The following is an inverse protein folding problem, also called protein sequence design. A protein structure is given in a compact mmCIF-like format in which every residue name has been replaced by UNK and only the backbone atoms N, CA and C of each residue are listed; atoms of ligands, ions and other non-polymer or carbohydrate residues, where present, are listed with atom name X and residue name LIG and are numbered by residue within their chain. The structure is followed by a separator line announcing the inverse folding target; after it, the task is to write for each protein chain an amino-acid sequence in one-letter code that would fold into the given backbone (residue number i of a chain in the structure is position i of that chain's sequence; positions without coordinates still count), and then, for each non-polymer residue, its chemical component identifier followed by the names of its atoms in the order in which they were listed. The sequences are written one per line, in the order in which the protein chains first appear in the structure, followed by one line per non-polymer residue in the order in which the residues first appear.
data_IF_332990180099
#
_entry.id   IF_332990180099
#
_cell.length_a   1.000
_cell.length_b   1.000
_cell.length_c   1.000
_cell.angle_alpha   90.00
_cell.angle_beta   90.00
_cell.angle_gamma   90.00
#
_symmetry.space_group_name_H-M   'P 1'
#
loop_
_entity.id
_entity.type
_entity.pdbx_description
1 polymer ?
#
# COMPACT_ATOMS: atom_id res chain seq x y z
N UNK A 1 -11.43 0.46 -9.69
CA UNK A 1 -10.35 0.59 -11.11
C UNK A 1 -9.04 -0.03 -11.17
N UNK A 2 -9.27 -1.16 -11.59
CA UNK A 2 -8.15 -1.97 -12.12
C UNK A 2 -7.22 -1.35 -12.85
N UNK A 3 -5.95 -1.48 -11.55
CA UNK A 3 -4.61 -0.36 -12.36
C UNK A 3 -3.67 -1.85 -12.92
N UNK A 4 -2.59 -1.13 -14.11
CA UNK A 4 -1.39 -2.28 -13.64
C UNK A 4 -0.51 -1.30 -14.12
N UNK A 5 0.53 -2.00 -13.26
CA UNK A 5 1.92 -1.32 -13.16
C UNK A 5 2.71 -2.10 -13.54
N UNK A 6 3.76 -1.71 -14.61
CA UNK A 6 4.62 -1.85 -15.16
C UNK A 6 5.98 -1.51 -15.02
N UNK A 7 7.36 -2.08 -15.03
CA UNK A 7 8.43 -2.22 -15.21
C UNK A 7 9.41 -2.37 -16.35
N UNK A 8 9.42 -1.42 -16.63
CA UNK A 8 10.34 -1.17 -17.92
C UNK A 8 11.31 -0.73 -18.38
N UNK A 9 12.59 -0.85 -18.51
CA UNK A 9 14.10 -0.52 -18.96
C UNK A 9 13.72 1.42 -17.70
N UNK A 10 13.87 0.96 -16.55
CA UNK A 10 13.98 2.36 -15.87
C UNK A 10 12.95 3.26 -15.29
N UNK A 11 11.94 2.63 -16.21
CA UNK A 11 10.37 2.81 -16.00
C UNK A 11 9.72 2.11 -15.01
N UNK A 12 8.80 2.79 -14.43
CA UNK A 12 7.44 2.53 -13.34
C UNK A 12 6.43 3.24 -14.38
N UNK A 13 5.33 2.36 -14.90
CA UNK A 13 4.25 2.99 -15.55
C UNK A 13 3.11 2.34 -14.86
N UNK A 14 1.85 3.16 -14.77
CA UNK A 14 0.85 2.59 -14.29
C UNK A 14 -0.04 3.07 -15.58
N UNK A 15 -1.05 2.16 -15.79
CA UNK A 15 -1.72 1.87 -16.91
C UNK A 15 -3.10 1.16 -16.51
N UNK A 16 -4.48 2.12 -17.04
CA UNK A 16 -5.95 1.94 -16.74
C UNK A 16 -5.93 0.29 -17.44
N UNK A 17 -6.34 -0.90 -16.24
CA UNK A 17 -6.79 -2.00 -17.12
C UNK A 17 -7.84 -2.10 -18.29
N UNK A 18 -8.83 -1.28 -17.86
CA UNK A 18 -9.76 -1.00 -19.05
C UNK A 18 -9.82 -0.58 -20.21
N UNK A 19 -8.51 0.61 -20.53
CA UNK A 19 -8.88 1.18 -21.71
C UNK A 19 -7.40 0.93 -22.43
N UNK A 20 -5.99 0.67 -21.36
CA UNK A 20 -4.75 0.27 -21.55
C UNK A 20 -3.98 1.95 -22.01
N UNK A 21 -4.76 2.92 -21.04
CA UNK A 21 -4.57 4.56 -21.46
C UNK A 21 -3.55 4.40 -19.96
N UNK A 22 -1.86 4.96 -20.59
CA UNK A 22 -1.49 5.47 -19.30
C UNK A 22 -2.00 6.49 -18.60
N UNK A 23 -1.96 6.16 -17.34
CA UNK A 23 -1.91 7.22 -16.07
C UNK A 23 -0.91 8.20 -15.51
N UNK A 24 0.11 7.26 -15.09
CA UNK A 24 1.44 7.72 -14.94
C UNK A 24 2.30 7.40 -15.45
N UNK A 25 3.46 7.55 -15.10
CA UNK A 25 4.82 7.18 -15.83
C UNK A 25 6.14 8.23 -14.77
N UNK A 26 6.67 7.30 -14.08
CA UNK A 26 7.91 7.41 -13.37
C UNK A 26 9.27 7.03 -13.85
N UNK A 27 10.74 7.89 -13.92
CA UNK A 27 11.85 7.23 -14.80
C UNK A 27 12.29 6.72 -13.32
N UNK A 28 12.72 5.97 -13.01
CA UNK A 28 14.04 5.60 -11.79
C UNK A 28 15.60 5.68 -12.59
N UNK A 29 16.15 5.57 -11.55
CA UNK A 29 17.74 6.27 -11.94
C UNK A 29 18.51 4.78 -12.24
N UNK A 30 17.91 4.29 -13.11
CA UNK A 30 18.70 3.37 -14.77
C UNK A 30 17.86 3.12 -15.97
N UNK A 31 18.52 1.95 -16.47
CA UNK A 31 18.09 2.25 -17.65
C UNK A 31 17.55 0.30 -18.06
N UNK A 32 18.03 -0.38 -17.37
CA UNK A 32 18.10 -1.78 -16.90
C UNK A 32 16.37 -2.59 -16.73
N UNK A 33 16.74 -3.88 -16.36
CA UNK A 33 15.42 -4.32 -15.69
C UNK A 33 14.79 -3.93 -14.89
N UNK A 34 13.39 -3.30 -14.50
CA UNK A 34 12.87 -2.77 -13.25
C UNK A 34 11.65 -4.07 -13.14
N UNK A 35 11.99 -4.72 -11.99
CA UNK A 35 11.23 -5.38 -11.29
C UNK A 35 9.82 -4.61 -10.52
N UNK A 36 8.72 -4.83 -10.50
CA UNK A 36 7.78 -4.42 -9.62
C UNK A 36 6.82 -5.03 -8.73
N UNK A 37 6.20 -4.62 -7.58
CA UNK A 37 5.71 -5.39 -6.29
C UNK A 37 4.79 -4.09 -5.99
N UNK A 38 3.53 -4.59 -5.65
CA UNK A 38 2.53 -3.80 -5.43
C UNK A 38 1.41 -3.91 -3.97
N UNK A 39 1.53 -3.09 -3.15
CA UNK A 39 1.15 -3.69 -1.66
C UNK A 39 0.64 -2.44 -1.34
N UNK A 40 -0.57 -2.45 -0.75
CA UNK A 40 -1.19 -1.04 0.24
C UNK A 40 -0.91 0.06 -0.20
N UNK A 41 -1.42 0.56 -1.71
CA UNK A 41 -1.12 1.58 -2.31
C UNK A 41 0.33 1.92 -2.12
N UNK A 42 1.32 1.29 -2.67
CA UNK A 42 2.62 1.53 -3.00
C UNK A 42 3.21 0.39 -3.81
N UNK A 43 4.20 1.24 -4.80
CA UNK A 43 4.73 0.29 -5.65
C UNK A 43 5.93 0.41 -5.57
N UNK A 44 6.50 -0.79 -5.25
CA UNK A 44 8.27 -0.94 -5.11
C UNK A 44 8.62 -1.42 -6.36
N UNK A 45 9.55 -0.62 -6.91
CA UNK A 45 10.30 -0.83 -8.21
C UNK A 45 11.97 -0.84 -7.67
N UNK A 46 12.23 -2.28 -8.05
CA UNK A 46 13.66 -2.44 -8.13
C UNK A 46 14.50 -2.03 -9.31
N UNK A 47 15.54 -1.28 -9.77
CA UNK A 47 15.95 -1.18 -10.89
C UNK A 47 17.46 -0.94 -10.48
N UNK A 48 18.77 -1.87 -10.92
CA UNK A 48 19.89 -2.16 -10.61
C UNK A 48 20.30 -1.66 -9.66
N UNK A 49 20.33 -2.43 -8.92
CA UNK A 49 20.54 -2.12 -7.16
C UNK A 49 19.91 -1.07 -6.28
N UNK A 50 19.16 -0.37 -6.96
CA UNK A 50 17.86 0.74 -6.11
C UNK A 50 16.77 0.09 -5.81
N UNK A 51 16.35 0.08 -4.85
CA UNK A 51 15.17 -0.32 -4.03
C UNK A 51 14.32 0.86 -4.36
N UNK A 52 13.25 1.12 -4.99
CA UNK A 52 12.30 2.64 -4.59
C UNK A 52 11.12 1.98 -3.96
N UNK A 53 10.07 2.97 -3.30
CA UNK A 53 8.96 3.12 -3.18
C UNK A 53 7.84 4.28 -3.48
N UNK A 54 7.05 3.99 -4.67
CA UNK A 54 6.27 5.01 -5.21
C UNK A 54 4.45 4.66 -5.03
N UNK A 55 4.69 6.03 -4.58
CA UNK A 55 2.48 6.08 -4.70
C UNK A 55 2.03 5.36 -5.97
N UNK A 56 1.30 4.51 -5.87
CA UNK A 56 0.60 4.00 -6.57
C UNK A 56 -1.09 4.62 -7.11
N UNK A 57 -1.40 5.71 -6.47
CA UNK A 57 -2.33 6.79 -7.14
C UNK A 57 -1.52 7.89 -8.14
N UNK A 58 0.00 8.22 -7.83
CA UNK A 58 0.76 9.36 -8.76
C UNK A 58 1.67 8.69 -8.99
N UNK A 59 2.56 8.07 -8.10
CA UNK A 59 3.79 7.28 -9.73
C UNK A 59 5.14 8.21 -8.78
N UNK A 60 4.80 9.26 -7.45
CA UNK A 60 5.73 9.96 -7.03
C UNK A 60 6.66 8.94 -5.75
N UNK A 61 7.89 9.10 -6.02
CA UNK A 61 8.84 8.33 -5.30
C UNK A 61 8.80 8.80 -3.86
N UNK A 62 8.18 8.19 -3.47
CA UNK A 62 7.96 8.26 -1.24
C UNK A 62 9.48 7.89 -0.74
N UNK A 63 10.28 7.01 -0.99
CA UNK A 63 11.86 6.85 -0.95
C UNK A 63 12.55 5.60 -1.62
N UNK A 64 13.39 5.93 -1.51
CA UNK A 64 14.85 5.14 -2.25
C UNK A 64 15.65 4.55 -1.20
N UNK A 65 16.15 3.12 -1.26
CA UNK A 65 17.27 2.34 -0.76
C UNK A 65 18.24 1.87 -1.51
N UNK A 66 19.40 1.99 -1.77
CA UNK A 66 20.38 1.76 -2.20
C UNK A 66 20.90 0.81 -2.57
N UNK A 67 20.48 -0.21 -1.69
CA UNK A 67 20.86 -1.50 -1.36
C UNK A 67 22.66 -2.38 -1.28
N UNK A 68 23.07 -1.07 -0.51
CA UNK A 68 24.48 -1.11 -1.01
C UNK A 68 25.37 -2.25 -0.68
N UNK A 69 26.34 -3.09 -1.44
CA UNK A 69 26.76 -3.67 -1.34
C UNK A 69 26.67 -5.52 -1.69
N UNK A 70 25.30 -5.45 -2.17
CA UNK A 70 24.21 -6.53 -2.66
C UNK A 70 24.94 -6.67 -4.38
N UNK A 71 25.10 -5.74 -4.97
CA UNK A 71 25.68 -5.58 -6.18
C UNK A 71 24.28 -5.39 -7.00
N UNK A 72 24.17 -5.55 -8.72
CA UNK A 72 23.76 -5.22 -9.36
C UNK A 72 22.34 -6.30 -10.39
N UNK A 73 22.30 -7.33 -9.54
CA UNK A 73 21.72 -8.87 -10.31
C UNK A 73 20.73 -8.49 -10.37
N UNK A 74 19.84 -9.58 -10.54
CA UNK A 74 18.50 -9.66 -10.58
C UNK A 74 17.90 -9.68 -8.90
N UNK A 75 17.24 -8.86 -8.67
CA UNK A 75 15.79 -9.00 -7.83
C UNK A 75 14.64 -9.55 -7.62
N UNK A 76 14.38 -10.27 -6.84
CA UNK A 76 12.94 -10.66 -6.09
C UNK A 76 12.49 -9.92 -5.06
N UNK A 77 11.22 -9.50 -5.46
CA UNK A 77 10.26 -8.91 -4.39
C UNK A 77 9.25 -9.77 -3.85
N UNK A 78 9.18 -10.23 -2.71
CA UNK A 78 8.07 -10.74 -1.73
C UNK A 78 7.56 -9.47 -0.60
N UNK A 79 6.04 -9.78 -1.06
CA UNK A 79 5.81 -9.11 0.52
C UNK A 79 4.73 -10.04 1.35
N UNK A 80 4.32 -9.53 2.19
CA UNK A 80 3.58 -10.38 3.58
C UNK A 80 2.53 -10.58 3.03
N UNK A 81 1.44 -11.26 3.44
CA UNK A 81 0.09 -11.42 3.26
C UNK A 81 -0.43 -11.54 4.92
N UNK A 82 -1.11 -10.12 4.87
CA UNK A 82 -1.81 -10.52 6.12
C UNK A 82 -3.08 -10.85 6.35
N UNK A 83 -2.99 -11.96 6.14
CA UNK A 83 -4.11 -12.75 6.30
C UNK A 83 -5.14 -12.77 7.83
N UNK A 84 -5.61 -11.67 7.12
CA UNK A 84 -6.51 -11.30 8.71
C UNK A 84 -7.40 -12.05 8.59
N UNK A 85 -7.92 -13.14 9.74
CA UNK A 85 -8.91 -13.84 9.81
C UNK A 85 -10.05 -13.43 10.39
N UNK A 86 -11.55 -13.74 9.31
CA UNK A 86 -12.61 -13.35 9.63
C UNK A 86 -12.98 -13.17 10.99
N UNK A 87 -12.57 -14.06 12.07
CA UNK A 87 -13.01 -14.09 13.43
C UNK A 87 -11.87 -12.77 13.91
N UNK A 88 -11.00 -12.47 13.42
CA UNK A 88 -10.36 -11.08 13.84
C UNK A 88 -10.83 -9.74 13.56
N UNK A 89 -11.25 -9.86 12.49
CA UNK A 89 -12.38 -8.53 12.38
C UNK A 89 -13.41 -8.81 12.55
N UNK A 90 -13.71 -10.08 13.32
CA UNK A 90 -15.71 -10.18 13.68
C UNK A 90 -15.56 -9.34 14.98
N UNK A 91 -14.40 -9.67 15.66
CA UNK A 91 -14.09 -9.37 17.30
C UNK A 91 -13.66 -8.14 17.50
N UNK A 92 -12.91 -7.51 16.40
CA UNK A 92 -12.72 -5.77 16.12
C UNK A 92 -13.81 -5.01 16.26
N UNK A 93 -14.69 -5.39 15.21
CA UNK A 93 -16.24 -4.76 15.21
C UNK A 93 -17.11 -4.97 16.31
N UNK A 94 -17.09 -6.21 16.72
CA UNK A 94 -17.99 -6.74 18.20
C UNK A 94 -17.52 -6.10 19.21
N UNK A 95 -16.36 -5.80 19.44
CA UNK A 95 -15.41 -4.77 20.85
C UNK A 95 -15.74 -3.20 20.51
N UNK A 96 -15.81 -2.79 19.16
CA UNK A 96 -16.27 -1.61 18.54
C UNK A 96 -17.72 -0.83 19.08
N UNK A 97 -18.73 -1.90 18.31
CA UNK A 97 -20.17 -2.08 18.72
C UNK A 97 -20.83 -2.08 20.24
N UNK A 98 -19.52 -2.85 21.40
CA UNK A 98 -19.97 -3.41 22.32
C UNK A 98 -19.55 -1.87 22.97
N UNK A 99 -18.83 -1.29 22.97
CA UNK A 99 -18.16 0.09 23.42
C UNK A 99 -18.67 0.98 23.12
N UNK A 100 -19.46 1.25 22.28
CA UNK A 100 -20.35 2.30 21.34
C UNK A 100 -21.87 2.11 22.44
N UNK A 101 -22.22 1.12 22.36
CA UNK A 101 -23.60 0.88 23.43
C UNK A 101 -23.54 1.27 24.66
N UNK A 102 -22.00 0.72 25.32
CA UNK A 102 -21.51 1.02 26.85
C UNK A 102 -21.57 2.90 27.23
N UNK A 103 -21.10 3.47 25.73
CA UNK A 103 -20.88 4.75 26.45
C UNK A 103 -22.07 5.63 26.46
N UNK A 104 -23.07 4.81 24.96
CA UNK A 104 -24.45 5.52 25.02
C UNK A 104 -25.63 5.24 26.15
N UNK A 105 -25.25 4.37 27.15
CA UNK A 105 -26.08 3.83 28.26
C UNK A 105 -25.38 4.68 29.29
N UNK A 106 -24.26 4.56 29.38
CA UNK A 106 -23.91 5.68 31.03
C UNK A 106 -23.90 7.16 30.68
N UNK A 107 -24.60 7.88 29.28
CA UNK A 107 -24.85 8.96 29.44
C UNK A 107 -26.30 9.19 29.75
N UNK A 108 -27.35 8.73 29.82
CA UNK A 108 -28.49 8.41 30.39
C UNK A 108 -28.87 8.20 31.58
N UNK A 109 -27.99 7.72 32.32
CA UNK A 109 -28.15 7.81 33.77
C UNK A 109 -27.73 8.97 34.20
N UNK A 110 -26.53 9.69 33.75
CA UNK A 110 -26.43 11.23 34.55
C UNK A 110 -27.58 12.32 34.69
N UNK A 111 -28.87 12.17 33.96
CA UNK A 111 -29.55 13.05 34.01
C UNK A 111 -30.89 13.52 34.94
N UNK A 112 -30.94 12.74 35.90
CA UNK A 112 -32.24 12.97 36.58
C UNK A 112 -31.68 12.95 38.18
N UNK A 113 -31.63 14.39 39.00
CA UNK A 113 -31.23 14.52 39.80
C UNK A 113 -31.02 15.84 40.26
N UNK A 114 -32.32 16.79 40.63
CA UNK A 114 -31.96 17.70 41.35
C UNK A 114 -33.17 19.11 40.75
N UNK A 115 -34.11 18.57 41.73
CA UNK A 115 -35.01 19.48 42.31
C UNK A 115 -34.67 20.60 43.13
#
# INVERSE_FOLDING_TARGET
MENLYVGIKGHVVCIEKSSGNEIWRTKLKSADLTNVYYEDNNVYAYAYGHLFCLSAANGEIIWENDLKGLGYGACIIAGQQNVTTMSDQNNAASAASVAAIVAATSVTVAGDGGS
#
